data_IF_039038771617
#
_entry.id   IF_039038771617
#
_cell.length_a   1.000
_cell.length_b   1.000
_cell.length_c   1.000
_cell.angle_alpha   90.00
_cell.angle_beta   90.00
_cell.angle_gamma   90.00
#
_symmetry.space_group_name_H-M   'P 1'
#
loop_
_entity.id
_entity.type
_entity.pdbx_description
1 polymer ?
#
# COMPACT_ATOMS: atom_id res chain seq x y z
N UNK A 1 -14.26 -49.69 16.33
CA UNK A 1 -13.39 -49.55 15.40
C UNK A 1 -13.80 -48.31 14.99
N UNK A 2 -13.30 -47.55 14.84
CA UNK A 2 -11.98 -47.05 14.21
C UNK A 2 -11.87 -46.41 12.90
N UNK A 3 -11.48 -45.04 13.04
CA UNK A 3 -10.84 -44.21 11.99
C UNK A 3 -11.59 -44.44 11.13
N UNK A 4 -12.64 -43.49 10.09
CA UNK A 4 -11.13 -42.26 9.50
C UNK A 4 -11.87 -41.02 9.62
N UNK A 5 -12.13 -40.31 10.84
CA UNK A 5 -12.25 -38.46 11.18
C UNK A 5 -10.75 -37.99 9.98
N UNK A 6 -11.12 -36.69 9.24
CA UNK A 6 -10.28 -36.65 8.20
C UNK A 6 -9.37 -36.68 7.32
N UNK A 7 -10.14 -36.67 5.97
CA UNK A 7 -9.40 -36.11 4.91
C UNK A 7 -10.41 -35.40 4.15
N UNK A 8 -10.16 -33.73 3.80
CA UNK A 8 -10.56 -33.53 2.81
C UNK A 8 -10.78 -31.66 3.48
N UNK A 9 -10.20 -31.48 4.45
CA UNK A 9 -10.24 -30.51 4.28
C UNK A 9 -8.86 -29.13 3.98
N UNK A 10 -7.97 -30.22 3.42
CA UNK A 10 -6.85 -29.37 2.73
C UNK A 10 -7.06 -28.67 1.16
N UNK A 11 -6.72 -27.43 1.15
CA UNK A 11 -6.84 -26.77 0.14
C UNK A 11 -8.13 -24.99 0.27
N UNK A 12 -7.98 -24.59 1.50
CA UNK A 12 -7.96 -23.37 1.48
C UNK A 12 -7.32 -22.75 2.31
N UNK A 13 -6.09 -22.93 1.97
CA UNK A 13 -5.08 -22.49 2.24
C UNK A 13 -4.63 -21.57 0.41
N UNK A 14 -5.76 -20.30 0.71
CA UNK A 14 -5.85 -19.11 0.11
C UNK A 14 -4.78 -18.79 0.63
N UNK A 15 -3.23 -18.31 -0.66
CA UNK A 15 -2.28 -17.68 0.42
C UNK A 15 -2.76 -16.36 0.49
N UNK A 16 -2.74 -16.06 2.21
CA UNK A 16 -2.96 -15.11 2.43
C UNK A 16 -1.54 -14.04 2.14
N UNK A 17 -1.16 -13.98 0.72
CA UNK A 17 -0.14 -12.70 0.43
C UNK A 17 -0.69 -11.66 1.78
N UNK A 18 0.21 -11.78 2.70
CA UNK A 18 0.12 -10.79 3.69
C UNK A 18 0.32 -9.29 2.66
N UNK A 19 -0.74 -8.69 2.51
CA UNK A 19 -0.78 -7.22 1.61
C UNK A 19 0.00 -6.55 3.26
N UNK A 20 1.08 -6.35 3.26
CA UNK A 20 1.59 -5.51 3.67
C UNK A 20 1.90 -4.01 3.59
N UNK A 21 0.93 -2.99 4.19
CA UNK A 21 0.57 -1.52 3.56
C UNK A 21 2.17 -1.12 3.77
N UNK A 22 3.52 -1.00 2.61
CA UNK A 22 3.90 -0.31 2.30
C UNK A 22 3.98 1.03 2.17
N UNK A 23 3.18 1.94 1.98
CA UNK A 23 2.67 3.31 2.57
C UNK A 23 1.24 3.56 2.73
N UNK A 24 1.17 4.67 3.72
CA UNK A 24 -0.13 5.26 3.76
C UNK A 24 0.33 6.52 4.24
N UNK A 25 -1.28 6.98 4.26
CA UNK A 25 -0.78 8.76 4.81
C UNK A 25 -0.80 9.09 6.37
N UNK A 26 -0.30 10.11 6.54
CA UNK A 26 0.38 10.38 7.25
C UNK A 26 0.01 11.74 8.22
N UNK A 27 0.00 12.85 7.08
CA UNK A 27 -0.68 14.07 7.67
C UNK A 27 -1.39 14.55 6.28
N UNK A 28 -2.24 15.68 6.66
CA UNK A 28 -2.78 16.43 5.76
C UNK A 28 -2.78 17.93 6.67
N UNK A 29 -1.92 18.64 5.49
CA UNK A 29 -1.82 20.02 5.65
C UNK A 29 -1.38 20.61 4.34
N UNK A 30 -1.31 22.29 4.35
CA UNK A 30 -1.51 22.93 3.04
C UNK A 30 -2.58 22.84 2.14
N UNK A 31 -3.53 22.17 1.81
CA UNK A 31 -4.18 21.70 0.82
C UNK A 31 -3.71 20.13 0.45
N UNK A 32 -2.48 19.86 0.96
CA UNK A 32 -1.88 18.44 0.24
C UNK A 32 -2.41 17.38 1.32
N UNK A 33 -2.18 16.12 0.61
CA UNK A 33 -1.72 15.00 1.88
C UNK A 33 -0.40 14.17 1.62
N UNK A 34 0.12 13.93 2.83
CA UNK A 34 1.61 13.08 2.82
C UNK A 34 1.34 12.11 3.08
N UNK A 35 2.51 11.28 2.73
CA UNK A 35 2.10 9.81 2.39
C UNK A 35 4.12 9.60 3.52
N UNK A 36 3.85 8.73 4.35
CA UNK A 36 4.65 7.93 4.50
C UNK A 36 5.23 6.34 3.96
N UNK A 37 5.89 5.96 3.71
CA UNK A 37 6.36 4.53 3.21
C UNK A 37 7.22 3.75 4.24
N UNK A 38 6.86 2.89 4.62
CA UNK A 38 7.89 1.99 5.47
C UNK A 38 9.34 1.42 5.01
N UNK A 39 10.51 1.45 5.57
CA UNK A 39 11.35 0.55 5.10
C UNK A 39 11.30 -0.82 5.51
N UNK A 40 11.64 -2.19 4.94
CA UNK A 40 11.55 -3.36 5.08
C UNK A 40 10.12 -3.48 4.86
N UNK A 41 9.15 -2.93 4.82
CA UNK A 41 8.21 -3.66 4.36
C UNK A 41 8.65 -4.48 2.91
N UNK A 42 7.70 -5.76 2.90
CA UNK A 42 8.25 -6.94 1.86
C UNK A 42 9.31 -6.67 1.17
N UNK A 43 10.61 -6.56 2.14
CA UNK A 43 12.21 -6.47 1.92
C UNK A 43 12.30 -5.77 0.84
N UNK A 44 11.69 -4.53 0.44
CA UNK A 44 12.05 -3.35 0.27
C UNK A 44 12.26 -2.61 0.47
N UNK A 45 13.01 -1.00 0.08
CA UNK A 45 13.42 0.11 0.44
C UNK A 45 12.02 0.79 0.62
N UNK A 46 12.35 2.00 1.28
CA UNK A 46 10.80 2.53 1.68
C UNK A 46 10.56 4.11 0.23
N UNK A 47 12.04 4.21 -0.31
CA UNK A 47 12.21 4.40 -1.44
C UNK A 47 11.94 3.71 -2.48
N UNK A 48 11.76 2.62 -2.88
CA UNK A 48 11.16 1.73 -3.46
C UNK A 48 9.81 1.98 -3.32
N UNK A 49 9.16 1.71 -2.43
CA UNK A 49 7.44 1.97 -2.51
C UNK A 49 7.38 3.16 -2.54
N UNK A 50 7.57 4.38 -1.89
CA UNK A 50 7.41 5.82 -2.62
C UNK A 50 7.48 5.77 -3.86
N UNK A 51 8.45 5.82 -4.73
CA UNK A 51 8.59 5.59 -6.01
C UNK A 51 7.42 4.93 -6.87
N UNK A 52 7.15 3.54 -6.60
CA UNK A 52 6.02 2.82 -6.81
C UNK A 52 4.77 3.72 -6.80
N UNK A 53 4.20 3.82 -5.52
CA UNK A 53 2.72 4.41 -4.77
C UNK A 53 2.70 5.72 -5.82
N UNK A 54 4.23 6.64 -6.25
CA UNK A 54 4.35 7.49 -6.72
C UNK A 54 3.91 7.81 -7.95
N UNK A 55 4.10 6.14 -8.53
CA UNK A 55 4.22 5.83 -10.15
C UNK A 55 2.55 6.07 -10.48
N UNK A 56 1.94 4.75 -9.58
CA UNK A 56 0.49 4.49 -9.33
C UNK A 56 -0.66 6.22 -9.44
N UNK A 57 -0.29 6.97 -8.21
CA UNK A 57 -0.95 7.82 -8.01
C UNK A 57 -0.99 9.27 -9.47
N UNK A 58 0.57 9.59 -10.01
CA UNK A 58 0.40 10.04 -11.22
C UNK A 58 0.18 9.39 -12.50
N UNK A 59 0.16 8.32 -12.53
CA UNK A 59 -0.70 7.10 -13.54
C UNK A 59 -2.19 7.55 -13.36
N UNK A 60 -2.73 7.83 -12.31
CA UNK A 60 -4.08 7.91 -12.24
C UNK A 60 -4.01 9.63 -12.34
N UNK A 61 -3.09 10.55 -12.81
CA UNK A 61 -3.36 11.83 -12.78
C UNK A 61 -3.28 13.02 -12.21
N UNK A 62 -2.88 12.54 -10.39
CA UNK A 62 -3.13 13.01 -9.19
C UNK A 62 -1.89 13.65 -9.08
N UNK A 63 -1.64 15.59 -8.73
CA UNK A 63 -0.62 16.31 -8.80
C UNK A 63 0.57 15.49 -7.37
N UNK A 64 1.39 14.29 -7.32
CA UNK A 64 1.79 14.18 -6.72
C UNK A 64 3.58 14.49 -6.88
N UNK A 65 4.19 14.35 -5.75
CA UNK A 65 5.70 14.50 -5.95
C UNK A 65 6.32 13.96 -4.78
N UNK A 66 7.78 13.49 -4.86
CA UNK A 66 8.49 13.31 -3.69
C UNK A 66 8.81 14.55 -2.76
N UNK A 67 9.25 14.15 -1.18
CA UNK A 67 8.86 14.81 -0.56
C UNK A 67 10.50 14.35 0.43
N UNK A 68 10.72 13.27 0.16
CA UNK A 68 12.04 12.49 0.50
C UNK A 68 12.31 11.41 0.34
N UNK A 69 12.87 10.52 1.30
CA UNK A 69 13.37 9.44 0.84
C UNK A 69 12.48 7.77 0.74
N UNK A 70 11.59 8.46 1.91
CA UNK A 70 10.67 7.37 1.95
C UNK A 70 9.34 8.08 1.98
N UNK A 71 8.94 9.41 1.81
CA UNK A 71 7.79 10.64 1.78
C UNK A 71 7.53 11.10 0.37
N UNK A 72 6.42 10.99 0.40
CA UNK A 72 5.80 12.07 -0.94
C UNK A 72 4.29 12.70 -0.59
N UNK A 73 4.01 14.10 -1.25
CA UNK A 73 2.76 14.77 -1.21
C UNK A 73 2.05 14.47 -2.56
N UNK A 74 0.72 14.79 -2.15
CA UNK A 74 -0.13 15.09 -3.30
C UNK A 74 -1.50 16.18 -3.26
N UNK A 75 -1.41 16.76 -4.05
CA UNK A 75 -2.60 18.17 -3.82
C UNK A 75 -3.50 17.59 -3.43
N UNK A 76 -4.55 17.95 -2.71
CA UNK A 76 -6.00 17.73 -1.95
C UNK A 76 -7.02 18.38 -2.91
N UNK A 77 -7.55 17.28 -3.61
CA UNK A 77 -8.71 17.80 -4.81
C UNK A 77 -9.61 17.23 -4.35
N UNK A 78 -10.84 17.51 -4.88
CA UNK A 78 -12.09 16.57 -4.86
C UNK A 78 -11.93 15.48 -5.37
N UNK A 79 -11.00 15.41 -6.61
CA UNK A 79 -11.60 14.08 -7.45
C UNK A 79 -10.10 13.71 -6.86
N UNK A 80 -9.60 13.78 -6.05
CA UNK A 80 -8.32 12.41 -4.82
C UNK A 80 -8.82 12.20 -3.72
N UNK A 81 -9.99 13.03 -3.00
CA UNK A 81 -10.49 12.90 -1.87
C UNK A 81 -9.71 12.67 -0.84
N UNK A 82 -9.99 11.49 0.54
CA UNK A 82 -9.22 11.89 1.68
C UNK A 82 -7.91 10.95 1.55
N UNK A 83 -7.08 12.06 2.57
CA UNK A 83 -5.75 11.36 2.70
C UNK A 83 -5.41 10.22 2.74
N UNK A 84 -6.72 9.44 3.37
CA UNK A 84 -6.54 8.42 3.48
C UNK A 84 -7.17 7.20 2.87
N UNK A 85 -7.48 7.69 1.56
CA UNK A 85 -8.43 7.18 0.52
C UNK A 85 -7.10 6.61 -0.29
N UNK A 86 -6.02 6.72 -0.02
CA UNK A 86 -5.23 5.97 -1.28
C UNK A 86 -3.96 5.47 -0.11
N UNK A 87 -3.48 4.33 -0.10
CA UNK A 87 -2.27 3.43 0.11
C UNK A 87 -1.52 2.16 -0.70
N UNK A 88 -0.44 2.46 -0.40
CA UNK A 88 0.34 1.17 -1.72
C UNK A 88 0.44 0.08 -0.63
N UNK A 89 -0.16 -0.93 -0.91
CA UNK A 89 0.51 -2.43 -0.46
C UNK A 89 0.93 -3.53 -1.78
N UNK A 90 2.05 -4.26 -0.76
CA UNK A 90 3.02 -5.14 -1.43
C UNK A 90 2.80 -6.43 -1.32
N UNK A 91 2.67 -7.52 -2.05
CA UNK A 91 1.68 -8.76 -2.21
C UNK A 91 1.19 -8.62 -4.11
N UNK A 92 1.72 -9.67 -4.86
CA UNK A 92 0.56 -9.75 -5.87
C UNK A 92 -0.63 -9.68 -5.26
N UNK A 93 -1.60 -9.55 -6.14
CA UNK A 93 -2.85 -9.56 -5.58
C UNK A 93 -3.78 -9.01 -4.54
N UNK A 94 -3.07 -7.80 -4.29
CA UNK A 94 -3.81 -6.86 -3.17
C UNK A 94 -4.49 -5.94 -4.18
#
# INVERSE_FOLDING_TARGET
>A
MVKLVAAALALLAAAATACDTACSGASDRDGRCYYSCTDNACHMSGSHHRDEFLNGLSGRGYDCKPEGYNTLSCAKTDNFGGCWSHKWTCGGQC
#
